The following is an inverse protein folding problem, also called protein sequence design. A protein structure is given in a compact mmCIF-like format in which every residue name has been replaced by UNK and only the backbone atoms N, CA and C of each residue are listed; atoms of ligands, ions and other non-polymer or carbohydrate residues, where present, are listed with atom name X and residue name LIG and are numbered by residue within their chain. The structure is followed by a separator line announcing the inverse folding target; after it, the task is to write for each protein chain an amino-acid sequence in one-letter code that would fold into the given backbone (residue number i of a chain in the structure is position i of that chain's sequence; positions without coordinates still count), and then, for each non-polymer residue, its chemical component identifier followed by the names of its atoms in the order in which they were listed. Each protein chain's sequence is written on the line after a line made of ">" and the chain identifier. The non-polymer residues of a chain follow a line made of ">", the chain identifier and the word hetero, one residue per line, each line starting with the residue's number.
data_IF_748247344035
#
_entry.id   IF_748247344035
#
_cell.length_a   1.000
_cell.length_b   1.000
_cell.length_c   1.000
_cell.angle_alpha   90.00
_cell.angle_beta   90.00
_cell.angle_gamma   90.00
#
_symmetry.space_group_name_H-M   'P 1'
#
loop_
_entity.id
_entity.type
_entity.pdbx_description
1 polymer ?
#
# COMPACT_ATOMS: atom_id res chain seq x y z
N UNK A 1 18.63 0.49 -1.17
CA UNK A 1 19.89 1.31 -1.74
C UNK A 1 19.62 2.53 -0.87
N UNK A 2 20.26 3.42 -0.31
CA UNK A 2 20.45 4.19 -0.16
C UNK A 2 20.88 5.70 -1.11
N UNK A 3 20.19 6.54 -1.61
CA UNK A 3 20.82 7.48 -3.06
C UNK A 3 21.63 8.27 -2.35
N UNK A 4 23.07 9.00 -3.10
CA UNK A 4 23.09 10.25 -2.91
C UNK A 4 23.08 11.49 -3.92
N UNK A 5 23.57 12.55 -3.78
CA UNK A 5 23.24 13.49 -4.53
C UNK A 5 24.39 13.55 -5.62
N UNK A 6 23.53 13.40 -7.00
CA UNK A 6 24.83 13.22 -8.10
C UNK A 6 23.99 11.77 -8.74
N UNK A 7 25.18 10.74 -9.47
CA UNK A 7 24.94 10.17 -10.41
C UNK A 7 25.03 8.67 -9.40
N UNK A 8 24.14 7.74 -9.08
CA UNK A 8 23.61 6.49 -8.78
C UNK A 8 23.79 5.78 -9.87
N UNK A 9 24.25 4.52 -9.32
CA UNK A 9 24.48 3.09 -10.79
C UNK A 9 23.97 2.18 -10.11
N UNK A 10 22.81 1.69 -10.29
CA UNK A 10 22.45 0.08 -9.78
C UNK A 10 22.31 -0.82 -10.12
N UNK A 11 23.00 -1.76 -9.66
CA UNK A 11 22.92 -3.36 -10.76
C UNK A 11 21.23 -3.61 -10.72
N UNK A 12 20.61 -3.80 -11.49
CA UNK A 12 19.09 -4.55 -11.62
C UNK A 12 19.48 -6.11 -12.09
N UNK A 13 19.44 -7.13 -11.04
CA UNK A 13 19.25 -8.05 -10.90
C UNK A 13 18.08 -8.75 -11.93
N UNK A 14 16.73 -8.55 -11.49
CA UNK A 14 15.61 -8.75 -12.64
C UNK A 14 15.18 -7.68 -12.87
N UNK A 15 14.30 -8.06 -13.93
CA UNK A 15 13.07 -7.33 -14.19
C UNK A 15 12.14 -7.02 -13.18
N UNK A 16 11.29 -5.75 -12.70
CA UNK A 16 10.59 -5.30 -11.72
C UNK A 16 10.25 -3.79 -11.80
N UNK A 17 9.48 -3.70 -11.01
CA UNK A 17 9.46 -1.54 -10.45
C UNK A 17 10.40 -1.60 -9.26
N UNK A 18 10.93 -0.09 -9.76
CA UNK A 18 11.29 0.49 -8.81
C UNK A 18 10.63 1.51 -8.22
N UNK A 19 10.97 1.21 -6.96
CA UNK A 19 10.11 2.53 -6.39
C UNK A 19 11.16 3.67 -5.44
N UNK A 20 11.06 4.73 -5.81
CA UNK A 20 12.02 5.66 -4.98
C UNK A 20 11.35 6.16 -4.01
N UNK A 21 11.34 6.18 -2.16
CA UNK A 21 11.15 6.75 -1.15
C UNK A 21 11.75 7.84 -0.77
N UNK A 22 11.37 8.67 -0.48
CA UNK A 22 12.06 9.88 -0.31
C UNK A 22 11.13 10.17 0.90
N UNK A 23 11.94 10.13 1.94
CA UNK A 23 11.51 10.56 3.63
C UNK A 23 12.51 11.88 3.95
N UNK A 24 11.05 13.13 4.23
CA UNK A 24 11.51 14.22 4.59
C UNK A 24 10.30 14.65 5.33
N UNK A 25 10.98 15.37 6.62
CA UNK A 25 9.43 16.16 7.62
C UNK A 25 9.79 17.47 6.91
N UNK A 26 7.97 17.44 6.13
CA UNK A 26 7.38 18.40 5.45
C UNK A 26 7.31 19.78 6.56
N UNK A 27 7.44 19.65 7.58
CA UNK A 27 7.59 21.49 8.65
C UNK A 27 8.68 21.48 8.52
N UNK A 28 9.60 20.99 8.36
CA UNK A 28 11.07 21.43 8.37
C UNK A 28 11.38 22.86 6.86
N UNK A 29 11.62 23.77 7.73
CA UNK A 29 12.30 24.38 6.40
C UNK A 29 13.29 24.05 5.60
N UNK A 30 14.19 23.20 5.80
CA UNK A 30 15.03 22.60 5.26
C UNK A 30 14.44 21.32 4.26
N UNK A 31 12.88 21.08 3.84
CA UNK A 31 12.72 20.28 3.48
C UNK A 31 12.55 20.54 1.92
N UNK A 32 13.13 19.76 0.96
CA UNK A 32 13.30 20.56 -0.46
C UNK A 32 12.81 19.29 -1.46
N UNK A 33 11.72 19.27 -2.59
CA UNK A 33 11.53 18.45 -3.37
C UNK A 33 12.76 17.91 -4.36
N UNK A 34 13.21 16.84 -4.40
CA UNK A 34 13.96 15.71 -5.59
C UNK A 34 13.57 15.83 -6.62
N UNK A 35 14.88 15.67 -7.47
CA UNK A 35 14.66 15.58 -9.01
C UNK A 35 15.03 14.57 -8.95
N UNK A 36 14.71 13.61 -9.55
CA UNK A 36 15.24 11.85 -10.35
C UNK A 36 14.85 12.04 -11.67
N UNK A 37 16.51 12.11 -12.20
CA UNK A 37 16.27 11.53 -13.53
C UNK A 37 17.05 10.34 -14.32
N UNK A 38 15.82 9.38 -14.56
CA UNK A 38 16.51 8.56 -15.26
C UNK A 38 16.49 8.25 -16.65
N UNK A 39 17.65 7.74 -17.02
CA UNK A 39 18.48 8.54 -18.71
C UNK A 39 17.57 7.06 -19.36
N UNK A 40 17.47 7.47 -21.05
CA UNK A 40 17.04 6.66 -21.65
C UNK A 40 17.73 5.20 -21.80
N UNK A 41 16.77 4.00 -21.71
CA UNK A 41 17.22 2.37 -21.39
C UNK A 41 17.96 2.46 -19.89
N UNK A 42 17.52 3.28 -18.83
CA UNK A 42 17.81 2.86 -17.60
C UNK A 42 15.99 2.61 -17.22
N UNK A 43 15.00 2.58 -17.73
CA UNK A 43 13.59 2.20 -17.05
C UNK A 43 12.68 2.84 -17.84
N UNK A 44 11.68 2.24 -17.78
CA UNK A 44 10.33 3.05 -18.23
C UNK A 44 9.07 3.17 -17.12
N UNK A 45 8.48 4.02 -17.74
CA UNK A 45 6.87 3.85 -16.71
C UNK A 45 5.70 2.80 -16.92
N UNK A 46 5.51 1.86 -15.74
CA UNK A 46 5.40 0.78 -16.13
C UNK A 46 3.79 1.08 -16.13
N UNK A 47 3.01 2.07 -15.72
CA UNK A 47 1.68 2.22 -15.81
C UNK A 47 1.44 1.98 -14.08
N UNK A 48 0.51 2.94 -13.50
CA UNK A 48 0.17 2.92 -12.16
C UNK A 48 -1.10 4.47 -12.37
N UNK A 49 -1.86 3.87 -11.32
CA UNK A 49 -2.52 5.04 -10.90
C UNK A 49 -2.69 5.40 -9.58
N UNK A 50 -3.15 6.75 -9.45
CA UNK A 50 -2.72 7.39 -8.44
C UNK A 50 -3.98 8.65 -7.61
N UNK A 51 -4.58 8.09 -6.75
CA UNK A 51 -5.57 8.72 -6.42
C UNK A 51 -5.43 10.36 -6.44
N UNK A 52 -4.18 11.09 -6.31
CA UNK A 52 -4.58 13.15 -6.38
C UNK A 52 -4.07 13.06 -7.55
N UNK A 53 -3.87 12.36 -8.49
CA UNK A 53 -3.65 12.61 -10.18
C UNK A 53 -4.54 12.29 -11.05
N UNK A 54 -4.98 10.82 -10.32
CA UNK A 54 -6.06 10.12 -11.94
C UNK A 54 -7.49 10.42 -11.15
N UNK A 55 -7.84 10.44 -9.91
CA UNK A 55 -9.06 10.51 -9.39
C UNK A 55 -10.67 10.06 -9.46
N UNK A 56 -10.33 9.12 -10.78
CA UNK A 56 -11.73 8.56 -11.21
C UNK A 56 -11.33 6.97 -11.50
N UNK A 57 -12.32 6.07 -11.62
CA UNK A 57 -12.40 4.63 -11.82
C UNK A 57 -12.17 4.78 -13.36
N UNK A 58 -13.00 5.35 -14.38
CA UNK A 58 -12.26 5.78 -15.79
C UNK A 58 -11.30 5.59 -15.98
N UNK A 59 -10.49 6.62 -15.42
CA UNK A 59 -8.73 6.66 -15.53
C UNK A 59 -8.53 5.36 -14.98
N UNK A 60 -8.25 4.91 -13.79
CA UNK A 60 -8.08 3.40 -13.27
C UNK A 60 -8.38 2.08 -14.72
N UNK A 61 -9.73 2.41 -15.35
CA UNK A 61 -9.79 1.36 -16.26
C UNK A 61 -9.43 1.24 -17.37
N UNK A 62 -8.57 2.82 -18.07
CA UNK A 62 -7.60 2.69 -18.98
C UNK A 62 -6.43 2.56 -18.80
N UNK A 63 -5.71 2.84 -17.41
CA UNK A 63 -4.26 2.85 -17.05
C UNK A 63 -4.03 1.56 -16.84
N UNK A 64 -4.89 0.57 -16.32
CA UNK A 64 -4.58 -0.75 -16.15
C UNK A 64 -4.98 -1.50 -17.35
N UNK A 65 -5.68 -1.12 -18.58
CA UNK A 65 -5.61 -1.71 -19.35
C UNK A 65 -4.69 -2.25 -20.30
N UNK A 66 -4.04 -0.41 -20.47
CA UNK A 66 -3.12 0.43 -21.23
C UNK A 66 -1.67 -0.17 -20.37
N UNK A 67 -1.32 -0.87 -19.22
CA UNK A 67 0.04 -1.37 -18.98
C UNK A 67 0.76 -2.69 -19.13
N UNK A 68 1.75 -2.12 -19.42
CA UNK A 68 2.55 -3.56 -20.37
C UNK A 68 3.04 -4.80 -19.25
N UNK A 69 2.89 -4.22 -18.14
CA UNK A 69 4.15 -4.81 -16.89
C UNK A 69 2.75 -5.75 -16.34
N UNK A 70 3.62 -7.05 -15.97
CA UNK A 70 2.96 -7.65 -14.59
C UNK A 70 2.17 -7.58 -13.48
N UNK A 71 2.90 -6.28 -12.76
CA UNK A 71 2.27 -5.69 -11.77
C UNK A 71 1.70 -4.60 -11.67
N UNK A 72 0.65 -4.16 -11.47
CA UNK A 72 0.28 -2.32 -11.26
C UNK A 72 -0.10 -1.49 -10.03
N UNK A 73 0.49 -0.76 -9.92
CA UNK A 73 0.43 0.01 -8.38
C UNK A 73 -0.90 0.69 -8.53
N UNK A 74 -1.46 0.43 -7.48
CA UNK A 74 -2.64 1.81 -7.04
C UNK A 74 -2.14 2.30 -5.90
N UNK A 75 -1.95 3.97 -6.11
CA UNK A 75 -1.66 4.84 -4.86
C UNK A 75 -2.81 5.65 -4.42
N UNK A 76 -3.42 4.81 -2.95
CA UNK A 76 -4.25 5.99 -2.32
C UNK A 76 -3.93 6.83 -1.02
N UNK A 77 -4.19 7.38 -0.42
CA UNK A 77 -3.98 8.35 1.04
C UNK A 77 -2.76 7.64 1.79
N UNK A 78 -3.25 6.59 2.25
CA UNK A 78 -2.06 5.61 3.17
C UNK A 78 -1.59 4.69 2.63
N UNK A 79 -1.95 4.17 1.69
CA UNK A 79 -2.32 2.61 0.99
C UNK A 79 -1.70 2.92 0.14
N UNK A 80 -0.49 1.67 -0.52
CA UNK A 80 -0.34 1.88 -1.98
C UNK A 80 -0.38 -0.15 -2.37
N UNK A 81 -1.36 -0.18 -3.47
CA UNK A 81 -1.63 -1.55 -3.70
C UNK A 81 -0.41 -1.84 -4.91
N UNK A 82 0.19 -2.99 -4.74
CA UNK A 82 1.31 -3.28 -5.88
C UNK A 82 0.95 -5.19 -5.84
N UNK A 83 -0.28 -4.92 -6.89
CA UNK A 83 -1.04 -6.73 -7.20
C UNK A 83 -0.25 -6.73 -8.38
N UNK A 84 -0.82 -8.02 -8.44
CA UNK A 84 -0.81 -8.63 -10.39
C UNK A 84 -1.53 -7.95 -11.05
N UNK A 85 -1.37 -7.77 -11.75
CA UNK A 85 -2.28 -6.60 -12.78
C UNK A 85 -3.48 -7.25 -13.31
N UNK A 86 -3.20 -8.46 -13.28
CA UNK A 86 -4.32 -9.13 -14.03
C UNK A 86 -5.33 -9.43 -13.20
N UNK A 87 -5.13 -9.73 -11.72
CA UNK A 87 -5.26 -10.81 -10.66
C UNK A 87 -6.22 -9.62 -9.94
N UNK A 88 -5.41 -8.28 -10.27
CA UNK A 88 -6.15 -6.62 -9.73
C UNK A 88 -7.69 -6.38 -10.33
N UNK A 89 -7.14 -6.80 -11.45
CA UNK A 89 -8.45 -6.09 -12.57
C UNK A 89 -9.71 -7.39 -12.54
N UNK A 90 -9.28 -8.33 -12.39
CA UNK A 90 -10.28 -9.97 -11.79
C UNK A 90 -11.17 -8.92 -10.72
N UNK A 91 -10.44 -8.58 -9.76
CA UNK A 91 -10.83 -8.55 -8.48
C UNK A 91 -12.03 -7.05 -8.42
N UNK A 92 -11.38 -6.24 -8.73
CA UNK A 92 -11.70 -4.90 -9.11
C UNK A 92 -11.62 -4.29 -10.21
N UNK A 93 -12.59 -4.81 -10.93
CA UNK A 93 -12.78 -4.70 -12.69
C UNK A 93 -13.14 -2.70 -12.57
N UNK A 94 -14.59 -2.30 -11.62
CA UNK A 94 -14.79 -1.13 -11.79
C UNK A 94 -14.41 -0.25 -11.09
N UNK A 95 -14.48 -0.33 -9.68
CA UNK A 95 -14.39 0.80 -8.65
C UNK A 95 -12.99 0.62 -7.82
N UNK A 96 -11.91 1.25 -8.13
CA UNK A 96 -11.01 1.26 -7.42
C UNK A 96 -11.08 2.29 -6.44
N UNK A 97 -11.68 3.49 -6.70
CA UNK A 97 -11.78 4.42 -5.75
C UNK A 97 -12.51 3.78 -4.42
N UNK A 98 -13.85 3.01 -4.82
CA UNK A 98 -13.87 2.58 -2.85
C UNK A 98 -12.97 1.39 -2.46
N UNK A 99 -12.41 0.50 -3.25
CA UNK A 99 -11.10 -0.88 -2.72
C UNK A 99 -10.07 0.52 -2.41
N UNK A 100 -9.77 1.30 -2.55
CA UNK A 100 -8.32 1.72 -1.95
C UNK A 100 -8.65 2.78 -1.05
N UNK A 101 -9.68 3.26 -0.84
CA UNK A 101 -10.66 4.35 0.22
C UNK A 101 -10.47 3.34 1.63
N UNK A 102 -11.35 2.33 1.26
CA UNK A 102 -11.52 1.02 2.56
C UNK A 102 -10.19 0.99 2.66
N UNK A 103 -9.09 0.53 2.52
CA UNK A 103 -8.13 0.37 2.76
C UNK A 103 -7.66 1.86 3.61
N UNK A 104 -7.53 2.84 2.85
CA UNK A 104 -7.12 3.93 3.41
C UNK A 104 -8.06 4.15 4.48
N UNK A 105 -8.91 3.88 4.62
CA UNK A 105 -10.07 3.86 6.12
C UNK A 105 -9.05 3.04 6.91
N UNK A 106 -8.89 1.71 6.56
CA UNK A 106 -8.47 0.65 7.95
C UNK A 106 -7.33 1.20 8.32
N UNK A 107 -6.48 2.17 7.41
CA UNK A 107 -5.22 2.21 8.34
C UNK A 107 -5.07 3.49 8.88
N UNK A 108 -6.29 4.26 8.75
CA UNK A 108 -6.62 5.73 8.84
C UNK A 108 -7.44 5.41 10.58
N UNK A 109 -8.29 4.55 10.76
CA UNK A 109 -8.59 4.05 12.08
C UNK A 109 -8.13 3.32 12.85
N UNK A 110 -6.51 2.79 12.55
CA UNK A 110 -5.76 2.16 13.21
C UNK A 110 -4.42 3.15 13.79
N UNK A 111 -4.25 4.82 13.14
CA UNK A 111 -4.36 5.49 13.34
C UNK A 111 -4.30 6.35 14.81
N UNK A 112 -5.83 6.25 14.52
CA UNK A 112 -6.81 7.12 15.11
C UNK A 112 -6.57 6.34 17.07
N UNK A 113 -6.58 4.53 16.76
CA UNK A 113 -6.30 3.41 17.66
C UNK A 113 -5.10 4.08 18.82
N UNK A 114 -3.87 4.04 17.46
CA UNK A 114 -2.81 4.94 18.37
C UNK A 114 -2.36 6.16 18.53
N UNK A 115 -3.29 6.65 18.33
CA UNK A 115 -3.29 8.78 18.73
C UNK A 115 -1.91 9.41 18.30
N UNK A 116 -1.85 9.19 16.92
CA UNK A 116 -0.51 9.29 16.49
C UNK A 116 -0.64 10.46 15.14
N UNK A 117 -2.55 10.89 15.14
CA UNK A 117 -2.63 11.88 14.22
C UNK A 117 -1.84 12.92 14.37
N UNK A 118 -2.37 13.70 15.65
CA UNK A 118 -1.93 14.72 16.08
C UNK A 118 -0.51 14.94 16.52
N UNK A 119 0.38 13.96 17.09
CA UNK A 119 1.33 13.70 17.54
C UNK A 119 2.17 13.46 16.96
N UNK A 120 2.20 12.62 15.07
CA UNK A 120 3.28 12.37 14.39
C UNK A 120 2.66 12.75 12.87
N UNK A 121 2.23 13.87 12.62
CA UNK A 121 1.75 13.68 11.42
C UNK A 121 2.88 13.70 10.42
N UNK A 122 4.30 13.77 10.37
CA UNK A 122 5.04 13.39 9.30
C UNK A 122 4.91 11.74 8.93
N UNK A 123 4.21 11.13 9.83
CA UNK A 123 4.49 9.72 9.58
C UNK A 123 2.92 9.15 9.06
N UNK A 124 2.10 10.24 8.57
CA UNK A 124 1.27 10.49 7.53
C UNK A 124 1.55 9.66 6.44
N UNK A 125 2.63 11.17 5.91
CA UNK A 125 3.42 10.58 4.77
C UNK A 125 3.43 9.33 4.47
N UNK A 126 4.14 8.25 4.50
CA UNK A 126 4.22 7.02 4.83
C UNK A 126 3.38 6.31 3.89
N UNK A 127 3.56 5.66 3.04
CA UNK A 127 2.40 4.60 2.65
C UNK A 127 2.55 3.00 2.79
N UNK A 128 2.05 2.24 3.54
CA UNK A 128 1.84 0.98 3.51
C UNK A 128 1.76 0.20 1.92
N UNK A 129 2.61 -0.78 1.96
CA UNK A 129 2.32 -1.33 0.93
C UNK A 129 1.35 -2.68 1.18
N UNK A 130 0.68 -3.10 0.16
CA UNK A 130 0.12 -4.66 0.20
C UNK A 130 0.46 -5.38 -1.27
N UNK A 131 0.70 -6.29 -1.22
CA UNK A 131 1.27 -7.02 -2.15
C UNK A 131 0.59 -8.52 -2.58
N UNK A 132 0.42 -8.76 -3.51
CA UNK A 132 -0.21 -10.24 -3.37
C UNK A 132 0.88 -10.79 -4.07
N UNK A 133 1.86 -11.75 -3.36
CA UNK A 133 2.97 -12.61 -3.54
C UNK A 133 2.24 -14.38 -3.76
N UNK A 134 2.74 -15.21 -4.25
CA UNK A 134 2.30 -16.50 -4.53
C UNK A 134 2.61 -17.17 -3.34
N UNK A 135 1.92 -17.74 -2.71
CA UNK A 135 1.92 -19.36 -1.94
C UNK A 135 1.34 -19.03 -0.79
N UNK A 136 1.77 -17.58 -0.43
CA UNK A 136 1.33 -17.19 1.19
C UNK A 136 -0.17 -17.14 1.53
N UNK A 137 -0.98 -17.15 2.38
CA UNK A 137 -2.13 -16.92 2.33
C UNK A 137 -2.10 -15.06 3.33
N UNK A 138 -2.01 -14.95 4.26
CA UNK A 138 -1.86 -13.55 4.52
C UNK A 138 -0.67 -13.43 5.56
N UNK A 139 0.29 -12.40 5.74
CA UNK A 139 1.49 -11.64 6.51
C UNK A 139 1.34 -10.34 6.51
N UNK A 140 2.18 -9.71 7.47
CA UNK A 140 2.67 -8.56 7.31
C UNK A 140 4.56 -8.91 7.51
N UNK A 141 5.05 -7.90 7.13
CA UNK A 141 6.40 -7.20 7.10
C UNK A 141 7.17 -5.84 6.81
N UNK A 142 7.60 -5.65 8.01
CA UNK A 142 8.38 -3.72 7.96
C UNK A 142 7.17 -2.82 7.62
N UNK A 143 7.02 -2.58 5.93
CA UNK A 143 6.14 -1.56 6.11
C UNK A 143 5.09 -2.06 4.82
N UNK A 144 5.08 -3.63 4.84
CA UNK A 144 3.91 -3.97 3.69
C UNK A 144 3.20 -5.25 4.27
N UNK A 145 2.55 -5.43 3.58
CA UNK A 145 1.75 -6.76 4.00
C UNK A 145 1.02 -8.33 2.41
N UNK A 146 1.04 -9.02 2.71
CA UNK A 146 0.78 -9.41 1.77
C UNK A 146 -0.39 -10.42 1.83
N UNK A 147 -1.11 -10.44 0.76
CA UNK A 147 -2.47 -11.47 0.57
C UNK A 147 -2.16 -12.52 -0.67
N UNK A 148 -2.75 -13.45 -1.07
CA UNK A 148 -2.48 -14.49 -2.01
C UNK A 148 -3.61 -13.88 -2.90
N UNK A 149 -3.27 -14.09 -3.82
CA UNK A 149 -4.07 -12.73 -4.87
C UNK A 149 -5.12 -14.01 -5.18
N UNK A 150 -5.47 -15.23 -4.95
CA UNK A 150 -6.65 -15.84 -5.08
C UNK A 150 -8.14 -15.07 -4.02
N UNK A 151 -7.52 -14.50 -3.13
CA UNK A 151 -8.59 -13.98 -1.97
C UNK A 151 -8.78 -12.53 -2.12
N UNK A 152 -7.92 -11.63 -3.37
CA UNK A 152 -7.97 -10.02 -3.76
C UNK A 152 -9.40 -9.95 -3.98
N UNK A 153 -10.70 -10.51 -4.66
CA UNK A 153 -11.97 -10.14 -4.71
C UNK A 153 -12.55 -9.94 -3.16
N UNK A 154 -12.41 -10.95 -2.39
CA UNK A 154 -12.72 -10.60 -1.20
C UNK A 154 -12.27 -9.55 -0.25
N UNK A 155 -11.17 -9.08 0.04
CA UNK A 155 -10.95 -8.25 0.61
C UNK A 155 -10.57 -6.57 -0.11
N UNK A 156 -10.67 -6.17 -1.47
CA UNK A 156 -10.83 -5.39 -2.01
C UNK A 156 -12.19 -4.86 -2.39
N UNK A 157 -13.06 -5.69 -2.62
CA UNK A 157 -14.35 -5.31 -3.22
C UNK A 157 -15.32 -4.98 -1.92
N UNK A 158 -15.79 -4.08 -1.75
CA UNK A 158 -16.02 -3.26 -0.65
C UNK A 158 -17.69 -4.24 -0.49
N UNK A 159 -18.31 -4.06 -1.28
CA UNK A 159 -19.98 -5.11 -0.95
C UNK A 159 -19.40 -6.51 -0.81
N UNK A 160 -17.87 -7.32 -1.28
CA UNK A 160 -17.70 -8.50 0.07
C UNK A 160 -17.01 -8.27 1.07
N UNK A 161 -16.56 -7.22 1.46
CA UNK A 161 -15.56 -6.85 2.61
C UNK A 161 -16.18 -6.86 3.96
N UNK A 162 -17.75 -5.91 3.49
CA UNK A 162 -19.50 -5.05 3.80
C UNK A 162 -19.74 -6.83 4.12
N UNK A 163 -19.82 -7.83 4.06
CA UNK A 163 -21.21 -8.77 3.78
C UNK A 163 -20.40 -9.98 4.60
N UNK A 164 -19.08 -10.24 4.98
CA UNK A 164 -18.29 -10.86 5.71
C UNK A 164 -17.39 -10.73 6.65
N UNK A 165 -17.71 -9.86 7.88
CA UNK A 165 -16.60 -9.29 8.89
C UNK A 165 -14.70 -10.17 8.39
N UNK A 166 -15.24 -11.26 8.57
CA UNK A 166 -13.78 -12.21 8.64
C UNK A 166 -13.26 -11.39 6.89
N UNK A 167 -13.66 -10.79 5.60
CA UNK A 167 -12.74 -10.13 4.90
C UNK A 167 -12.25 -9.13 4.90
N UNK A 168 -12.73 -7.99 5.97
CA UNK A 168 -11.99 -7.05 6.86
C UNK A 168 -10.83 -7.36 7.75
N UNK A 169 -11.30 -8.44 9.02
CA UNK A 169 -10.26 -8.96 9.75
C UNK A 169 -9.38 -9.31 8.87
N UNK A 170 -8.68 -10.11 8.59
CA UNK A 170 -7.70 -10.49 7.81
C UNK A 170 -6.72 -9.32 7.58
N UNK A 171 -7.12 -8.34 6.54
CA UNK A 171 -6.35 -7.31 6.37
C UNK A 171 -6.08 -6.37 7.48
N UNK A 172 -7.30 -5.88 7.86
CA UNK A 172 -7.24 -5.47 9.78
C UNK A 172 -5.95 -5.86 10.23
N UNK A 173 -6.17 -6.85 10.51
CA UNK A 173 -4.83 -7.69 11.29
C UNK A 173 -3.68 -7.47 11.05
N UNK A 174 -3.28 -8.12 9.66
CA UNK A 174 -2.12 -7.73 8.97
C UNK A 174 -1.44 -6.47 9.26
N UNK A 175 -1.80 -4.89 8.88
CA UNK A 175 -2.02 -4.22 8.60
C UNK A 175 -1.89 -3.49 10.69
N UNK A 176 -2.50 -3.84 11.23
CA UNK A 176 -2.32 -4.02 12.95
C UNK A 176 -0.76 -4.68 13.25
N UNK A 177 -0.32 -5.68 12.43
CA UNK A 177 1.09 -5.94 13.11
C UNK A 177 2.10 -4.56 12.49
N UNK A 178 1.86 -4.17 11.61
CA UNK A 178 2.20 -2.78 11.00
C UNK A 178 2.37 -2.01 12.55
N UNK A 179 1.45 -1.52 12.92
CA UNK A 179 0.87 -0.21 13.81
C UNK A 179 0.87 -0.54 15.54
N UNK A 180 1.28 -2.04 15.86
CA UNK A 180 1.07 -2.94 17.26
C UNK A 180 2.45 -2.25 17.77
N UNK A 181 3.58 -1.61 17.58
CA UNK A 181 4.77 -1.42 17.70
C UNK A 181 4.43 -0.71 19.31
N UNK A 182 3.65 0.26 19.31
CA UNK A 182 3.28 0.70 20.56
C UNK A 182 2.44 -0.45 21.66
N UNK A 183 1.77 -1.10 21.05
CA UNK A 183 0.82 -1.39 21.99
C UNK A 183 0.71 -3.13 21.77
N UNK A 184 1.74 -3.83 22.03
CA UNK A 184 2.18 -5.28 21.41
C UNK A 184 2.92 -5.35 23.22
N UNK A 185 2.37 -6.26 23.61
CA UNK A 185 2.36 -7.21 24.45
C UNK A 185 3.33 -8.92 24.45
N UNK A 186 4.54 -8.46 24.75
CA UNK A 186 5.23 -9.42 25.29
C UNK A 186 5.50 -10.91 25.08
N UNK A 187 5.46 -12.14 24.25
CA UNK A 187 5.26 -12.95 23.49
C UNK A 187 3.53 -13.59 23.14
N UNK A 188 2.67 -12.30 23.17
CA UNK A 188 1.39 -12.16 22.87
C UNK A 188 0.59 -11.37 21.41
N UNK A 189 1.75 -11.13 21.03
CA UNK A 189 2.01 -10.33 19.53
C UNK A 189 0.75 -10.56 18.44
N UNK A 190 0.04 -11.74 18.14
CA UNK A 190 -0.88 -12.19 17.91
C UNK A 190 -2.33 -11.81 18.64
N UNK A 191 -2.14 -12.25 19.88
CA UNK A 191 -3.68 -11.55 20.35
C UNK A 191 -3.52 -10.01 21.19
N UNK A 192 -2.03 -9.13 21.12
CA UNK A 192 -2.87 -8.20 21.26
C UNK A 192 -3.07 -6.88 19.86
N UNK A 193 -3.04 -7.79 18.98
CA UNK A 193 -2.81 -7.09 17.73
C UNK A 193 -4.04 -7.36 17.01
N UNK A 194 -4.83 -8.34 17.73
CA UNK A 194 -6.29 -8.55 17.72
C UNK A 194 -7.44 -7.01 18.35
N UNK A 195 -6.60 -6.16 18.84
CA UNK A 195 -7.16 -5.04 19.23
C UNK A 195 -7.33 -4.70 18.29
N UNK A 196 -6.06 -4.21 17.11
CA UNK A 196 -6.53 -3.48 16.00
C UNK A 196 -7.23 -3.59 15.10
N UNK A 197 -7.44 -4.98 15.17
CA UNK A 197 -8.60 -6.04 13.71
C UNK A 197 -9.85 -5.67 14.04
N UNK A 198 -10.18 -5.73 16.19
CA UNK A 198 -11.28 -5.36 16.40
C UNK A 198 -11.89 -3.78 16.59
N UNK A 199 -10.97 -3.14 16.81
CA UNK A 199 -11.51 -1.66 16.76
C UNK A 199 -11.64 -0.99 14.70
N UNK A 200 -11.21 -1.50 14.05
CA UNK A 200 -11.63 -1.57 12.58
C UNK A 200 -12.58 -1.77 12.14
N UNK A 201 -13.12 -3.29 12.84
CA UNK A 201 -14.71 -3.78 12.41
C UNK A 201 -15.54 -3.04 12.52
#
# INVERSE_FOLDING_TARGET
>A
FFFQLGINKIKVKQAGMLFVLYHTDLASPNAKPIKIHIPLGGGEVAGYWDLKKHQTNAKYKELIAQSSYKYFCVRGERMMFYFHRDKLQEAVPEDILSAIGLWDDIVGWQHELMGIEDVFPSQMNNHLFAISPEGSYMWASDYRVGFVYTYLKNILLKENVMAAKDNAWGPAHEIGHIHQRAINWPSCTESSNNLFANYTL
#
